data_IF_744563931640
#
_entry.id   IF_744563931640
#
_cell.length_a   1.000
_cell.length_b   1.000
_cell.length_c   1.000
_cell.angle_alpha   90.00
_cell.angle_beta   90.00
_cell.angle_gamma   90.00
#
_symmetry.space_group_name_H-M   'P 1'
#
loop_
_entity.id
_entity.type
_entity.pdbx_description
1 polymer ?
#
# COMPACT_ATOMS: atom_id res chain seq x y z
N UNK A 1 0.38 14.68 5.89
CA UNK A 1 0.80 15.36 7.31
C UNK A 1 1.93 15.65 7.07
N UNK A 2 2.25 16.28 7.94
CA UNK A 2 3.79 17.36 8.47
C UNK A 2 4.53 15.79 9.19
N UNK A 3 6.04 16.19 8.95
CA UNK A 3 6.56 14.84 10.09
C UNK A 3 6.58 15.22 11.15
N UNK A 4 6.22 16.28 11.76
CA UNK A 4 6.45 16.55 13.33
C UNK A 4 4.92 16.08 13.21
N UNK A 5 3.63 15.71 12.93
CA UNK A 5 2.34 15.22 12.93
C UNK A 5 2.93 13.93 13.45
N UNK A 6 3.61 13.14 11.88
CA UNK A 6 3.73 12.11 11.69
C UNK A 6 4.43 11.42 13.45
N UNK A 7 5.49 11.88 13.74
CA UNK A 7 6.15 11.30 14.84
C UNK A 7 5.59 11.46 16.18
N UNK A 8 4.48 12.37 16.07
CA UNK A 8 3.61 12.43 17.74
C UNK A 8 2.35 11.52 17.56
N UNK A 9 2.07 11.15 16.24
CA UNK A 9 1.23 10.14 16.55
C UNK A 9 1.64 8.29 16.97
N UNK A 10 2.64 8.07 16.64
CA UNK A 10 3.36 7.30 17.17
C UNK A 10 3.49 7.37 18.88
N UNK A 11 3.26 8.25 19.73
CA UNK A 11 3.39 8.49 20.97
C UNK A 11 1.95 8.45 20.97
N UNK A 12 1.24 8.80 20.49
CA UNK A 12 0.01 9.15 20.43
C UNK A 12 -0.74 7.52 20.77
N UNK A 13 -0.87 6.79 19.79
CA UNK A 13 -0.39 5.15 19.28
C UNK A 13 -0.41 4.56 20.67
N UNK A 14 0.71 4.49 21.13
CA UNK A 14 1.31 3.62 22.06
C UNK A 14 0.28 4.14 23.44
N UNK A 15 -0.43 5.05 23.81
CA UNK A 15 -1.33 5.62 25.00
C UNK A 15 -2.60 4.26 24.82
N UNK A 16 -2.74 4.24 23.46
CA UNK A 16 -4.10 3.39 23.69
C UNK A 16 -3.63 2.15 24.26
N UNK A 17 -2.91 1.08 24.21
CA UNK A 17 -2.97 0.15 24.49
C UNK A 17 -3.81 -0.32 25.82
N UNK A 18 -4.40 0.50 26.62
CA UNK A 18 -5.64 -0.10 27.50
C UNK A 18 -6.95 0.57 27.49
N UNK A 19 -6.66 0.89 25.98
CA UNK A 19 -8.43 1.26 25.49
C UNK A 19 -9.15 -0.02 25.18
N UNK A 20 -10.18 0.17 25.27
CA UNK A 20 -11.49 -0.99 24.82
C UNK A 20 -11.11 -1.31 23.73
N UNK A 21 -11.44 -2.09 22.96
CA UNK A 21 -11.19 -2.75 21.36
C UNK A 21 -12.22 -1.96 20.71
N UNK A 22 -13.35 -1.40 20.28
CA UNK A 22 -13.84 -0.73 19.90
C UNK A 22 -13.37 0.81 19.76
N UNK A 23 -12.91 1.34 20.95
CA UNK A 23 -11.92 2.41 20.60
C UNK A 23 -10.54 2.51 19.96
N UNK A 24 -9.96 2.06 20.01
CA UNK A 24 -8.78 1.61 19.10
C UNK A 24 -9.18 1.41 17.86
N UNK A 25 -10.39 0.48 17.30
CA UNK A 25 -10.48 0.19 16.20
C UNK A 25 -11.29 1.73 15.40
N UNK A 26 -12.20 2.54 15.98
CA UNK A 26 -12.20 3.90 15.68
C UNK A 26 -10.99 5.26 15.72
N UNK A 27 -10.71 5.03 16.71
CA UNK A 27 -9.42 5.58 16.44
C UNK A 27 -8.01 5.39 14.99
N UNK A 28 -7.82 4.03 15.09
CA UNK A 28 -6.83 3.60 14.23
C UNK A 28 -7.94 3.78 12.96
N UNK A 29 -8.93 3.75 12.37
CA UNK A 29 -10.17 4.22 11.26
C UNK A 29 -9.90 5.66 11.09
N UNK A 30 -9.48 6.12 12.45
CA UNK A 30 -9.58 7.82 11.74
C UNK A 30 -8.27 7.96 11.50
N UNK A 31 -7.41 7.62 11.70
CA UNK A 31 -5.92 7.72 11.53
C UNK A 31 -5.92 7.67 9.92
N UNK A 32 -6.35 5.80 9.51
CA UNK A 32 -6.39 5.91 8.49
C UNK A 32 -7.51 6.48 7.13
N UNK A 33 -8.03 7.36 7.44
CA UNK A 33 -9.01 8.47 6.77
C UNK A 33 -7.88 9.81 6.77
N UNK A 34 -7.29 10.31 7.38
CA UNK A 34 -6.09 11.13 7.96
C UNK A 34 -5.04 11.01 6.94
N UNK A 35 -4.89 9.77 6.88
CA UNK A 35 -3.26 9.29 6.74
C UNK A 35 -3.09 9.72 4.76
N UNK A 36 -2.19 10.74 4.74
CA UNK A 36 -1.45 10.97 3.31
C UNK A 36 -0.40 10.95 2.85
N UNK A 37 0.32 10.64 1.68
CA UNK A 37 2.00 10.96 1.66
C UNK A 37 1.76 11.83 0.57
N UNK A 38 2.40 13.20 0.71
CA UNK A 38 2.27 14.36 -0.37
C UNK A 38 3.78 14.16 -1.57
N UNK A 39 3.69 14.00 -2.43
CA UNK A 39 4.97 14.18 -3.61
C UNK A 39 5.22 15.53 -3.38
N UNK A 40 4.37 16.98 -3.08
CA UNK A 40 4.53 18.61 -3.28
C UNK A 40 4.18 18.69 -4.76
N UNK A 41 3.59 17.26 -5.79
CA UNK A 41 3.23 17.54 -6.83
C UNK A 41 1.69 17.79 -6.32
N UNK A 42 1.08 18.82 -7.53
CA UNK A 42 -0.39 18.71 -7.51
C UNK A 42 -0.66 18.75 -8.41
N UNK A 43 -0.08 17.75 -9.42
CA UNK A 43 -0.82 17.34 -10.78
C UNK A 43 -1.51 16.46 -10.77
N UNK A 44 -2.69 17.17 -11.18
CA UNK A 44 -3.78 16.51 -11.71
C UNK A 44 -4.01 15.14 -13.03
N UNK A 45 -3.07 15.24 -13.44
CA UNK A 45 -3.22 15.07 -14.49
C UNK A 45 -2.61 13.19 -14.84
N UNK A 46 -2.24 12.99 -13.92
CA UNK A 46 -1.83 11.18 -13.98
C UNK A 46 -1.59 10.53 -12.36
N UNK A 47 -1.99 9.65 -12.35
CA UNK A 47 -1.21 8.52 -11.20
C UNK A 47 0.31 8.41 -11.27
N UNK A 48 1.18 9.75 -10.58
CA UNK A 48 2.28 9.07 -10.44
C UNK A 48 2.74 8.62 -9.77
N UNK A 49 3.33 7.42 -10.09
CA UNK A 49 4.42 6.44 -9.42
C UNK A 49 5.44 6.90 -9.06
N UNK A 50 6.24 6.89 -7.54
CA UNK A 50 7.18 7.54 -7.01
C UNK A 50 7.80 6.62 -6.34
N UNK A 51 9.23 6.06 -6.40
CA UNK A 51 10.18 5.49 -5.53
C UNK A 51 9.91 5.85 -4.22
N UNK A 52 9.66 5.17 -3.20
CA UNK A 52 9.57 5.45 -2.08
C UNK A 52 10.73 6.38 -1.05
N UNK A 53 11.98 5.63 -2.12
CA UNK A 53 13.37 6.32 -1.98
C UNK A 53 13.67 8.18 -2.43
N UNK A 54 12.82 8.31 -2.99
CA UNK A 54 12.45 9.48 -3.07
C UNK A 54 11.98 10.24 -2.06
N UNK A 55 11.19 9.98 -0.74
CA UNK A 55 10.90 10.51 0.10
C UNK A 55 11.32 9.70 1.13
N UNK A 56 12.22 9.04 1.25
CA UNK A 56 12.42 8.00 2.23
C UNK A 56 11.94 8.28 3.88
N UNK A 57 12.64 9.65 4.15
CA UNK A 57 12.06 10.03 6.08
C UNK A 57 10.28 9.84 5.85
N UNK A 58 9.83 10.49 5.30
CA UNK A 58 8.57 11.02 5.52
C UNK A 58 7.54 9.33 5.11
N UNK A 59 8.12 8.37 3.99
CA UNK A 59 7.55 6.92 4.16
C UNK A 59 7.83 6.47 4.99
N UNK A 60 9.64 6.43 5.56
CA UNK A 60 9.55 5.47 7.04
C UNK A 60 8.48 6.02 8.17
N UNK A 61 8.02 7.25 8.31
CA UNK A 61 7.62 7.86 9.65
C UNK A 61 6.08 7.33 9.31
N UNK A 62 5.19 7.22 7.84
CA UNK A 62 4.09 6.52 7.69
C UNK A 62 4.47 4.94 7.99
N UNK A 63 5.32 3.95 7.53
CA UNK A 63 5.63 2.80 7.76
C UNK A 63 5.76 2.70 9.19
N UNK A 64 6.01 3.31 10.15
CA UNK A 64 6.22 2.92 11.23
C UNK A 64 4.81 3.21 12.23
N UNK A 65 4.00 4.44 12.00
CA UNK A 65 2.82 4.59 11.86
C UNK A 65 1.71 3.50 11.87
N UNK A 66 1.79 2.85 10.55
CA UNK A 66 1.23 1.58 10.67
C UNK A 66 1.53 0.60 10.78
N UNK A 67 2.94 0.15 11.35
CA UNK A 67 3.16 -1.16 11.85
C UNK A 67 2.99 -0.62 13.47
N UNK A 68 2.99 0.11 14.06
CA UNK A 68 2.19 0.72 15.10
C UNK A 68 0.55 0.74 15.20
N UNK A 69 -0.17 0.73 14.63
CA UNK A 69 -1.52 0.54 13.92
C UNK A 69 -1.78 -1.11 14.60
N UNK A 70 -0.89 -1.70 13.44
CA UNK A 70 -1.43 -2.90 13.96
C UNK A 70 -0.62 -3.63 14.97
N UNK A 71 0.47 -3.37 15.25
CA UNK A 71 0.57 -3.63 16.60
C UNK A 71 0.28 -3.24 18.07
N UNK A 72 -0.91 -2.42 18.20
CA UNK A 72 -1.75 -2.13 19.39
C UNK A 72 -3.01 -2.72 18.91
N UNK A 73 -3.49 -3.54 17.51
CA UNK A 73 -4.74 -4.03 17.53
C UNK A 73 -5.87 -2.71 17.26
N UNK A 74 -5.34 -1.63 16.74
CA UNK A 74 -5.54 -0.70 16.27
C UNK A 74 -6.69 -1.15 14.53
N UNK A 75 -5.73 -1.49 13.95
CA UNK A 75 -5.90 -1.65 12.63
C UNK A 75 -6.10 -3.25 12.69
N UNK A 76 -6.80 -3.62 11.92
CA UNK A 76 -6.84 -5.53 11.73
C UNK A 76 -6.42 -5.22 10.08
N UNK A 77 -5.26 -6.16 9.63
CA UNK A 77 -5.16 -6.25 7.85
C UNK A 77 -5.90 -6.89 7.32
N UNK A 78 -6.59 -7.14 6.10
CA UNK A 78 -7.91 -7.63 5.83
C UNK A 78 -6.10 -8.65 4.64
N UNK A 79 -6.64 -10.17 4.65
CA UNK A 79 -5.99 -11.11 3.72
C UNK A 79 -6.78 -10.72 2.27
N UNK A 80 -6.16 -10.50 1.16
CA UNK A 80 -6.67 -10.28 0.25
C UNK A 80 -5.82 -11.63 -0.75
N UNK A 81 -6.71 -12.82 -1.19
CA UNK A 81 -5.96 -13.81 -1.75
C UNK A 81 -5.88 -13.13 -3.50
N UNK A 82 -4.82 -12.89 -4.34
CA UNK A 82 -5.35 -12.90 -5.42
C UNK A 82 -5.53 -14.01 -6.15
N UNK A 83 -6.21 -13.90 -7.45
CA UNK A 83 -5.83 -14.57 -8.58
C UNK A 83 -5.61 -13.94 -9.50
N UNK A 84 -5.09 -15.03 -10.49
CA UNK A 84 -4.21 -14.25 -11.63
C UNK A 84 -5.23 -15.13 -12.99
N UNK A 85 -5.71 -13.76 -13.87
CA UNK A 85 -5.75 -14.13 -15.21
C UNK A 85 -4.89 -14.27 -15.92
N UNK A 86 -4.34 -15.18 -17.05
CA UNK A 86 -3.29 -15.31 -17.84
C UNK A 86 -3.40 -14.64 -18.99
N UNK A 87 -2.63 -14.04 -19.32
CA UNK A 87 -2.65 -12.85 -20.74
C UNK A 87 -1.52 -13.13 -21.73
N UNK A 88 -2.28 -12.79 -23.00
CA UNK A 88 -1.19 -13.29 -23.88
C UNK A 88 -0.58 -12.16 -24.13
N UNK A 89 1.10 -12.42 -23.64
CA UNK A 89 1.97 -11.13 -24.35
C UNK A 89 2.20 -10.13 -24.98
N UNK A 90 1.11 -10.46 -26.66
CA UNK A 90 1.64 -9.90 -27.40
C UNK A 90 0.83 -8.38 -27.68
N UNK A 91 0.39 -8.09 -26.99
CA UNK A 91 -0.37 -6.60 -26.53
C UNK A 91 0.04 -5.65 -25.64
N UNK A 92 0.94 -6.08 -24.44
CA UNK A 92 0.62 -5.32 -23.46
C UNK A 92 2.04 -4.36 -23.33
N UNK A 93 1.79 -3.05 -23.07
CA UNK A 93 3.26 -2.56 -22.94
C UNK A 93 3.42 -2.18 -21.57
N UNK A 94 4.66 -2.33 -20.96
CA UNK A 94 4.77 -2.08 -19.58
C UNK A 94 5.96 -0.99 -19.09
N UNK A 95 5.51 0.54 -19.08
CA UNK A 95 5.99 1.84 -19.03
C UNK A 95 6.44 1.22 -17.87
N UNK A 96 6.64 0.84 -16.57
CA UNK A 96 6.56 1.01 -15.18
C UNK A 96 6.94 -0.53 -14.95
N UNK A 97 8.24 -0.73 -14.31
CA UNK A 97 8.69 -1.89 -13.40
C UNK A 97 8.75 -1.80 -11.87
N UNK A 98 8.00 -2.36 -11.33
CA UNK A 98 8.19 -1.72 -9.85
C UNK A 98 8.87 -3.34 -9.21
N UNK A 99 10.40 -2.89 -9.03
CA UNK A 99 11.37 -3.89 -8.18
C UNK A 99 11.20 -3.99 -6.69
N UNK A 100 10.67 -4.84 -5.89
CA UNK A 100 10.20 -4.79 -4.83
C UNK A 100 11.45 -4.89 -4.10
N UNK A 101 12.19 -4.46 -3.01
CA UNK A 101 13.23 -5.25 -1.80
C UNK A 101 12.46 -6.22 -0.84
N UNK A 102 13.32 -6.75 -0.75
CA UNK A 102 12.78 -7.55 0.86
C UNK A 102 13.12 -6.84 2.00
N UNK A 103 13.05 -5.61 2.24
CA UNK A 103 13.10 -4.89 3.48
C UNK A 103 11.84 -4.38 3.61
N UNK A 104 11.27 -3.96 5.33
CA UNK A 104 10.27 -4.04 5.43
C UNK A 104 9.59 -2.55 4.95
N UNK A 105 8.65 -1.75 5.00
CA UNK A 105 8.19 -0.47 4.64
C UNK A 105 7.70 -0.57 3.23
N UNK A 106 7.51 1.01 3.08
CA UNK A 106 6.38 1.65 1.99
C UNK A 106 7.80 1.15 0.62
N UNK A 107 7.36 0.82 -0.55
CA UNK A 107 8.11 0.23 -1.77
C UNK A 107 7.80 1.23 -2.65
N UNK A 108 6.63 1.81 -2.35
CA UNK A 108 6.14 2.44 -3.56
C UNK A 108 4.78 3.40 -3.59
N UNK A 109 4.91 4.56 -4.06
CA UNK A 109 3.77 5.42 -3.78
C UNK A 109 3.23 5.24 -4.90
N UNK A 110 1.68 4.86 -5.25
CA UNK A 110 1.01 4.81 -6.34
C UNK A 110 -0.18 6.35 -6.37
N UNK A 111 -0.54 6.98 -5.19
CA UNK A 111 -1.28 7.84 -5.05
C UNK A 111 -0.92 8.33 -3.48
N UNK A 112 -1.35 9.53 -3.46
CA UNK A 112 -1.43 10.56 -2.42
C UNK A 112 -1.94 9.28 -1.16
N UNK A 113 -2.67 8.67 -1.63
CA UNK A 113 -3.52 7.86 -0.39
C UNK A 113 -3.55 6.53 -0.96
N UNK A 114 -2.58 5.68 -1.72
CA UNK A 114 -2.02 4.37 -2.29
C UNK A 114 -0.95 3.82 -2.37
N UNK A 115 -0.67 3.34 -1.51
CA UNK A 115 0.63 2.55 -1.61
C UNK A 115 0.77 1.04 -1.53
N UNK A 116 2.26 0.48 -1.89
CA UNK A 116 2.60 -0.66 -1.62
C UNK A 116 3.85 -0.51 -0.56
N UNK A 117 3.02 -1.12 0.69
CA UNK A 117 4.03 -1.77 1.63
C UNK A 117 4.36 -3.44 1.62
N UNK A 118 5.54 -3.47 1.92
CA UNK A 118 6.19 -4.75 2.30
C UNK A 118 6.26 -5.00 3.64
N UNK A 119 5.19 -5.92 4.35
CA UNK A 119 5.23 -5.84 6.01
C UNK A 119 6.40 -6.07 6.57
N UNK A 120 6.61 -6.02 7.87
CA UNK A 120 7.23 -6.78 8.73
C UNK A 120 6.96 -7.89 9.59
N UNK A 121 6.56 -8.89 8.59
CA UNK A 121 6.51 -10.30 9.62
C UNK A 121 7.55 -11.52 8.20
N UNK A 122 7.40 -12.58 9.08
CA UNK A 122 8.57 -13.37 8.40
C UNK A 122 8.35 -13.69 6.82
N UNK A 123 7.29 -13.41 6.42
CA UNK A 123 7.15 -13.67 5.01
C UNK A 123 7.27 -12.51 3.91
N UNK A 124 7.32 -11.70 4.59
CA UNK A 124 7.48 -10.06 3.59
C UNK A 124 6.45 -9.72 2.93
N UNK A 125 5.48 -10.12 3.53
CA UNK A 125 4.13 -9.94 2.09
C UNK A 125 4.14 -8.17 1.80
N UNK A 126 3.77 -8.54 0.49
CA UNK A 126 3.64 -7.42 -0.43
C UNK A 126 1.65 -7.19 0.24
N UNK A 127 1.43 -5.71 1.02
CA UNK A 127 0.48 -5.31 1.00
C UNK A 127 0.69 -3.65 0.19
N UNK A 128 -1.19 -4.00 -0.26
CA UNK A 128 -1.45 -2.47 -0.74
C UNK A 128 -2.47 -1.84 0.69
N UNK A 129 -1.43 -0.66 0.76
CA UNK A 129 -2.15 0.25 1.74
C UNK A 129 -3.41 1.46 1.07
N UNK A 130 -4.43 1.37 1.33
CA UNK A 130 -5.56 2.25 0.91
C UNK A 130 -5.83 3.17 2.36
N UNK A 131 -5.57 4.71 1.79
CA UNK A 131 -6.39 6.05 3.01
C UNK A 131 -7.09 6.08 2.31
N UNK A 132 -7.82 7.45 3.68
CA UNK A 132 -8.99 8.07 3.17
C UNK A 132 -10.43 7.46 2.60
N UNK A 133 -11.02 7.71 1.72
CA UNK A 133 -12.47 7.27 1.52
C UNK A 133 -12.22 6.87 -0.07
N UNK A 134 -11.25 6.12 -0.41
CA UNK A 134 -11.15 5.60 -1.86
C UNK A 134 -11.91 4.27 -2.06
N UNK A 135 -12.15 4.13 -3.12
CA UNK A 135 -13.09 3.10 -3.58
C UNK A 135 -12.12 2.73 -5.08
N UNK A 136 -12.33 1.54 -5.59
CA UNK A 136 -11.43 1.19 -6.91
C UNK A 136 -10.90 -0.27 -7.03
N UNK A 137 -9.86 -0.02 -7.90
CA UNK A 137 -9.06 -1.03 -8.56
C UNK A 137 -7.73 -0.54 -8.96
N UNK A 138 -6.61 -1.67 -8.12
CA UNK A 138 -4.95 -1.51 -8.92
C UNK A 138 -5.12 -3.14 -9.14
N UNK A 139 -4.89 -2.85 -10.70
CA UNK A 139 -4.40 -4.06 -11.74
C UNK A 139 -2.48 -3.82 -11.65
N UNK A 140 -2.21 -5.02 -11.47
CA UNK A 140 -0.49 -5.10 -11.96
C UNK A 140 -0.65 -6.31 -12.59
N UNK A 141 0.61 -6.74 -13.18
CA UNK A 141 1.41 -7.89 -13.87
C UNK A 141 2.27 -8.60 -13.60
N UNK A 142 2.50 -9.96 -13.53
CA UNK A 142 3.47 -11.04 -12.86
C UNK A 142 3.96 -11.32 -14.18
N UNK A 143 5.56 -11.27 -14.09
CA UNK A 143 6.07 -12.17 -15.50
C UNK A 143 6.40 -13.88 -14.86
N UNK A 144 5.70 -14.84 -15.22
CA UNK A 144 5.41 -16.61 -15.15
C UNK A 144 6.96 -16.99 -15.44
N UNK A 145 7.22 -17.70 -15.10
CA UNK A 145 8.84 -18.62 -15.27
C UNK A 145 8.62 -18.86 -17.24
N UNK A 146 7.65 -19.05 -17.66
CA UNK A 146 7.17 -19.39 -18.81
C UNK A 146 7.35 -18.12 -19.85
N UNK A 147 7.35 -16.99 -18.97
CA UNK A 147 7.61 -15.65 -19.99
C UNK A 147 6.03 -15.10 -20.14
N UNK A 148 5.45 -15.56 -19.76
CA UNK A 148 3.30 -15.67 -19.44
C UNK A 148 3.18 -14.68 -18.58
N UNK A 149 2.63 -13.32 -19.01
CA UNK A 149 2.05 -12.37 -17.71
C UNK A 149 0.93 -13.36 -17.06
N UNK A 150 0.50 -12.62 -15.80
CA UNK A 150 -0.65 -12.97 -15.48
C UNK A 150 -0.78 -11.52 -14.82
N UNK A 151 -2.25 -10.79 -15.15
CA UNK A 151 -3.23 -9.89 -14.23
C UNK A 151 -3.92 -10.01 -13.52
N UNK A 152 -3.78 -9.50 -12.09
CA UNK A 152 -3.80 -9.66 -10.91
C UNK A 152 -4.30 -8.39 -10.51
N UNK A 153 -5.75 -8.47 -10.21
CA UNK A 153 -6.18 -7.31 -9.96
C UNK A 153 -6.90 -7.35 -7.79
N UNK A 154 -6.42 -5.87 -7.82
CA UNK A 154 -6.85 -5.95 -6.23
C UNK A 154 -8.19 -5.07 -6.06
N UNK A 155 -9.32 -5.32 -5.75
CA UNK A 155 -10.22 -4.34 -5.51
C UNK A 155 -10.76 -4.17 -4.11
N UNK A 156 -10.71 -2.98 -3.44
CA UNK A 156 -10.85 -1.86 -2.60
C UNK A 156 -11.83 -0.94 -2.59
N UNK A 157 -13.01 -0.29 -1.21
CA UNK A 157 -14.07 -0.31 -1.51
C UNK A 157 -14.04 0.69 0.03
N UNK A 158 -12.84 0.33 0.62
CA UNK A 158 -12.67 0.99 1.85
C UNK A 158 -10.99 1.19 2.43
N UNK A 159 -10.51 1.83 3.48
CA UNK A 159 -9.51 2.49 3.76
C UNK A 159 -9.30 1.11 4.25
N UNK A 160 -7.84 0.86 4.54
CA UNK A 160 -7.17 -0.44 4.97
C UNK A 160 -6.08 -0.81 4.24
N UNK A 161 -5.35 -1.95 5.04
CA UNK A 161 -3.99 -2.72 4.60
C UNK A 161 -5.00 -3.80 4.09
N UNK A 162 -4.79 -4.45 3.00
CA UNK A 162 -4.63 -5.64 2.24
C UNK A 162 -3.30 -6.30 1.69
N UNK A 163 -3.55 -7.65 2.49
CA UNK A 163 -2.28 -8.28 2.46
C UNK A 163 -2.55 -8.90 1.36
N UNK A 164 -1.49 -8.99 0.30
CA UNK A 164 -1.89 -10.01 -1.19
C UNK A 164 -0.83 -11.13 -0.83
N UNK A 165 -1.81 -12.04 -0.70
CA UNK A 165 -1.17 -13.47 -0.12
C UNK A 165 -1.10 -13.93 -1.78
N UNK A 166 -0.55 -15.16 -1.41
CA UNK A 166 -0.17 -16.12 -3.07
C UNK A 166 1.03 -15.29 -3.91
N UNK A 167 1.81 -14.31 -3.52
CA UNK A 167 2.43 -13.61 -4.16
C UNK A 167 3.95 -13.96 -3.29
N UNK A 168 4.59 -14.31 -4.52
CA UNK A 168 6.05 -14.57 -4.02
C UNK A 168 6.88 -13.80 -5.99
N UNK A 169 6.93 -12.45 -5.59
CA UNK A 169 7.45 -11.57 -6.83
C UNK A 169 8.10 -10.83 -6.45
N UNK A 170 9.25 -10.67 -7.29
CA UNK A 170 10.47 -8.95 -6.94
C UNK A 170 9.74 -8.29 -7.73
N UNK A 171 9.66 -8.52 -8.54
CA UNK A 171 9.50 -7.21 -9.89
C UNK A 171 7.30 -7.53 -9.98
N UNK A 172 6.55 -5.91 -10.33
CA UNK A 172 5.66 -5.85 -10.75
C UNK A 172 5.83 -5.02 -11.91
N UNK A 173 4.91 -5.32 -12.68
CA UNK A 173 4.79 -5.08 -14.10
C UNK A 173 3.27 -3.81 -14.57
N UNK A 174 3.31 -2.41 -14.29
CA UNK A 174 2.33 -1.82 -14.39
C UNK A 174 2.40 -1.64 -15.82
N UNK A 175 1.15 -1.23 -16.23
CA UNK A 175 0.56 -0.11 -17.48
C UNK A 175 0.72 1.41 -17.06
N UNK A 176 0.44 2.03 -17.69
CA UNK A 176 0.20 3.29 -17.42
C UNK A 176 -0.69 3.66 -16.74
N UNK A 177 -2.05 2.88 -16.76
CA UNK A 177 -3.23 3.13 -15.46
C UNK A 177 -3.14 1.99 -15.46
N UNK A 178 -2.47 2.31 -14.12
CA UNK A 178 -2.77 0.64 -12.49
C UNK A 178 -3.47 0.72 -11.81
N UNK A 179 -5.05 2.18 -11.73
CA UNK A 179 -5.42 2.49 -10.54
C UNK A 179 -6.47 3.28 -11.60
N UNK A 180 -7.94 2.01 -11.24
CA UNK A 180 -8.94 2.90 -11.43
C UNK A 180 -9.63 3.37 -10.19
N UNK A 181 -9.82 4.43 -10.10
CA UNK A 181 -10.93 5.38 -8.68
C UNK A 181 -12.41 5.53 -9.39
N UNK A 182 -13.04 5.56 -8.23
CA UNK A 182 -14.72 5.89 -7.92
C UNK A 182 -15.26 7.07 -7.22
#
# INVERSE_FOLDING_TARGET
MTRIDLSHLSEEIKKTQNWSNHRKQMFGMGLMNELYITDGSVSKTSPVIIPASDRAMTTQLVSDVLDDLIAYDEIDPMVYPLEGEPVSGTELDFPHLLILNNEPGIQYILNTHLWLKVMDDPERTLALVVTGNLSGAFTFYIEQVSGQFEKMVVNFDKNGIYLLTKLSVDVLHLTDQPLTLH
#
